data_IF_031305819208
#
_entry.id   IF_031305819208
#
_cell.length_a   1.000
_cell.length_b   1.000
_cell.length_c   1.000
_cell.angle_alpha   90.00
_cell.angle_beta   90.00
_cell.angle_gamma   90.00
#
_symmetry.space_group_name_H-M   'P 1'
#
loop_
_entity.id
_entity.type
_entity.pdbx_description
1 polymer ?
#
# COMPACT_ATOMS: atom_id res chain seq x y z
N UNK A 1 56.39 19.88 -3.16
CA UNK A 1 55.22 18.80 -3.20
C UNK A 1 54.03 19.74 -2.53
N UNK A 2 52.85 20.33 -3.06
CA UNK A 2 52.11 20.46 -2.01
C UNK A 2 51.24 19.25 -1.78
N UNK A 3 50.91 18.82 -1.03
CA UNK A 3 49.73 17.67 -0.99
C UNK A 3 48.43 18.24 -0.90
N UNK A 4 47.93 18.07 -1.98
CA UNK A 4 46.21 18.85 -2.08
C UNK A 4 45.65 18.18 -1.04
N UNK A 5 45.38 18.25 -0.20
CA UNK A 5 44.06 18.00 0.72
C UNK A 5 42.73 17.91 0.04
N UNK A 6 42.40 16.95 -0.47
CA UNK A 6 40.63 16.30 -1.29
C UNK A 6 40.02 17.18 -0.14
N UNK A 7 39.16 17.78 -0.63
CA UNK A 7 38.26 18.40 0.39
C UNK A 7 37.23 16.84 1.08
N UNK A 8 37.44 16.67 1.76
CA UNK A 8 36.34 15.65 2.50
C UNK A 8 34.75 15.58 1.87
N UNK A 9 34.32 15.19 0.87
CA UNK A 9 33.03 15.05 0.73
C UNK A 9 32.09 15.07 1.31
N UNK A 10 30.75 16.12 1.48
CA UNK A 10 30.35 16.67 2.47
C UNK A 10 29.08 15.78 2.37
N UNK A 11 28.60 15.06 1.55
CA UNK A 11 27.64 14.07 1.51
C UNK A 11 27.55 12.54 0.84
N UNK A 12 28.71 11.64 1.92
CA UNK A 12 28.53 10.39 1.93
C UNK A 12 26.93 9.90 2.80
N UNK A 13 26.20 9.76 2.39
CA UNK A 13 24.77 9.15 2.85
C UNK A 13 25.48 7.67 2.94
N UNK A 14 24.92 7.52 4.40
CA UNK A 14 25.05 6.34 5.27
C UNK A 14 24.41 5.51 4.25
N UNK A 15 24.36 3.78 4.50
CA UNK A 15 23.46 2.69 3.94
C UNK A 15 22.34 2.69 4.13
N UNK A 16 21.88 2.95 5.48
CA UNK A 16 20.85 3.35 5.68
C UNK A 16 20.16 4.54 5.03
N UNK A 17 20.17 4.87 5.28
CA UNK A 17 19.97 6.64 4.71
C UNK A 17 19.68 6.47 2.85
N UNK A 18 20.55 5.57 2.43
CA UNK A 18 20.83 5.47 1.11
C UNK A 18 19.17 4.38 0.67
N UNK A 19 18.82 3.27 1.26
CA UNK A 19 17.91 2.54 1.42
C UNK A 19 16.71 2.72 1.50
N UNK A 20 16.71 4.22 2.64
CA UNK A 20 15.13 5.02 2.70
C UNK A 20 15.13 5.83 1.70
N UNK A 21 15.95 6.51 1.05
CA UNK A 21 15.70 7.24 -0.39
C UNK A 21 15.34 6.52 -1.42
N UNK A 22 15.87 5.39 -1.71
CA UNK A 22 15.76 4.53 -3.04
C UNK A 22 14.25 4.06 -2.40
N UNK A 23 13.84 3.57 -1.36
CA UNK A 23 12.77 3.18 -1.25
C UNK A 23 11.62 4.63 -1.49
N UNK A 24 12.29 5.67 -0.73
CA UNK A 24 10.85 6.61 -1.11
C UNK A 24 11.05 6.91 -2.74
N UNK A 25 11.71 7.15 -3.87
CA UNK A 25 12.01 7.28 -5.01
C UNK A 25 11.38 6.49 -5.84
N UNK A 26 11.11 5.18 -5.13
CA UNK A 26 10.59 4.07 -5.88
C UNK A 26 9.24 3.83 -5.50
N UNK A 27 8.76 4.26 -4.06
CA UNK A 27 7.35 4.75 -3.99
C UNK A 27 6.96 5.52 -4.19
N UNK A 28 7.59 7.08 -4.70
CA UNK A 28 6.89 7.95 -5.47
C UNK A 28 6.80 7.76 -7.24
N UNK A 29 7.76 7.29 -7.68
CA UNK A 29 7.37 6.48 -8.92
C UNK A 29 6.11 5.76 -9.39
N UNK A 30 6.11 5.35 -7.96
CA UNK A 30 4.99 4.25 -8.85
C UNK A 30 3.65 4.30 -7.73
N UNK A 31 3.29 5.78 -6.98
CA UNK A 31 2.42 6.73 -7.12
C UNK A 31 2.31 7.10 -8.09
N UNK A 32 2.99 8.04 -8.87
CA UNK A 32 2.62 8.70 -9.92
C UNK A 32 2.26 7.87 -11.29
N UNK A 33 2.41 6.34 -11.51
CA UNK A 33 1.87 5.28 -12.25
C UNK A 33 0.68 5.42 -12.53
N UNK A 34 0.64 5.34 -10.56
CA UNK A 34 -1.12 4.86 -10.24
C UNK A 34 -1.74 6.23 -10.80
N UNK A 35 -1.40 7.21 -10.26
CA UNK A 35 -2.06 8.91 -10.97
C UNK A 35 -2.59 8.86 -12.43
N UNK A 36 -1.35 8.53 -12.72
CA UNK A 36 -1.15 8.44 -14.64
C UNK A 36 -2.31 7.10 -15.05
N UNK A 37 -2.25 6.20 -13.93
CA UNK A 37 -3.28 5.20 -14.79
C UNK A 37 -4.93 5.54 -14.30
N UNK A 38 -4.72 6.51 -13.04
CA UNK A 38 -6.26 7.07 -12.85
C UNK A 38 -7.02 7.89 -13.83
N UNK A 39 -5.81 8.64 -14.51
CA UNK A 39 -6.17 9.96 -15.76
C UNK A 39 -6.89 8.97 -16.94
N UNK A 40 -5.90 7.90 -17.12
CA UNK A 40 -6.19 7.24 -18.37
C UNK A 40 -6.92 6.23 -18.58
N UNK A 41 -7.81 5.99 -17.24
CA UNK A 41 -8.51 4.40 -16.62
C UNK A 41 -9.13 5.31 -16.00
N UNK A 42 -10.52 4.87 -16.05
CA UNK A 42 -11.58 4.69 -15.02
C UNK A 42 -11.56 4.05 -13.55
N UNK A 43 -10.43 2.95 -13.76
CA UNK A 43 -9.92 2.55 -12.61
C UNK A 43 -8.68 1.84 -13.03
N UNK A 44 -7.81 2.11 -11.80
CA UNK A 44 -6.01 1.50 -11.57
C UNK A 44 -6.45 -0.27 -12.07
N UNK A 45 -5.38 -0.78 -12.55
CA UNK A 45 -5.26 -1.94 -12.75
C UNK A 45 -4.42 -3.01 -11.56
N UNK A 46 -5.12 -3.38 -11.57
CA UNK A 46 -4.33 -4.94 -10.53
C UNK A 46 -2.92 -5.18 -10.31
N UNK A 47 -2.27 -5.25 -11.71
CA UNK A 47 -0.83 -5.09 -11.91
C UNK A 47 -0.08 -3.85 -11.54
N UNK A 48 -0.57 -2.81 -11.51
CA UNK A 48 -0.14 -1.68 -11.10
C UNK A 48 -0.29 -1.27 -9.77
N UNK A 49 -1.43 -1.87 -8.83
CA UNK A 49 -1.70 -1.33 -7.73
C UNK A 49 -0.84 -2.31 -6.70
N UNK A 50 -0.31 -3.78 -7.38
CA UNK A 50 0.46 -4.68 -7.12
C UNK A 50 1.85 -4.22 -7.15
N UNK A 51 2.58 -3.51 -7.95
CA UNK A 51 3.67 -3.21 -8.22
C UNK A 51 3.62 -1.72 -7.01
N UNK A 52 2.68 -0.92 -6.82
CA UNK A 52 2.73 -0.24 -5.82
C UNK A 52 3.03 -0.59 -4.41
N UNK A 53 1.75 -1.05 -4.37
CA UNK A 53 1.87 -2.15 -2.75
C UNK A 53 3.47 -2.28 -2.38
N UNK A 54 4.00 -3.18 -3.41
CA UNK A 54 5.50 -3.46 -2.93
C UNK A 54 6.43 -2.22 -2.75
N UNK A 55 6.02 -1.49 -3.52
CA UNK A 55 7.22 -0.35 -3.27
C UNK A 55 6.82 0.31 -1.96
N UNK A 56 5.47 0.70 -1.70
CA UNK A 56 4.92 1.17 0.10
C UNK A 56 5.11 -0.47 1.11
N UNK A 57 5.33 -1.23 0.86
CA UNK A 57 5.84 -2.26 1.73
C UNK A 57 7.47 -2.05 1.92
N UNK A 58 8.12 -1.78 1.28
CA UNK A 58 9.64 -1.66 0.78
C UNK A 58 9.98 -0.42 1.41
N UNK A 59 9.15 0.78 1.12
CA UNK A 59 9.33 1.98 1.86
C UNK A 59 9.16 1.36 3.34
N UNK A 60 7.63 1.02 4.35
CA UNK A 60 7.28 1.15 5.35
C UNK A 60 8.63 0.06 6.24
N UNK A 61 9.54 -1.53 5.41
CA UNK A 61 10.13 -1.95 5.96
C UNK A 61 11.85 -1.15 6.17
N UNK A 62 11.88 -0.18 5.66
CA UNK A 62 13.28 0.71 5.93
C UNK A 62 12.94 1.37 6.76
N UNK A 63 11.91 2.12 6.79
CA UNK A 63 11.48 2.97 8.15
C UNK A 63 10.73 2.48 9.05
N UNK A 64 10.33 1.10 9.41
CA UNK A 64 9.87 0.34 10.89
C UNK A 64 11.39 0.42 11.72
N UNK A 65 12.39 0.07 11.25
CA UNK A 65 13.62 0.47 12.25
C UNK A 65 13.49 1.27 13.12
N UNK A 66 13.13 2.31 13.04
CA UNK A 66 13.09 3.96 13.14
C UNK A 66 12.00 4.23 13.92
N UNK A 67 11.21 3.65 13.94
CA UNK A 67 9.87 3.33 14.71
C UNK A 67 9.95 3.85 16.04
N UNK A 68 11.00 3.44 16.71
CA UNK A 68 10.91 3.46 18.25
C UNK A 68 11.92 4.82 18.23
N UNK A 69 12.91 5.26 17.28
CA UNK A 69 13.58 6.49 17.33
C UNK A 69 13.09 7.84 17.59
N UNK A 70 13.38 8.88 18.73
CA UNK A 70 13.06 10.31 19.23
C UNK A 70 11.37 10.54 18.86
N UNK A 71 11.26 11.40 17.95
CA UNK A 71 10.11 12.49 18.10
C UNK A 71 9.03 11.20 17.41
N UNK A 72 9.49 10.24 16.41
CA UNK A 72 8.49 9.10 15.83
C UNK A 72 7.62 7.97 16.58
N UNK A 73 8.59 7.82 17.87
CA UNK A 73 7.48 6.84 18.69
C UNK A 73 6.22 7.36 18.91
N UNK A 74 5.94 8.42 19.53
CA UNK A 74 4.80 8.52 19.88
C UNK A 74 4.02 8.83 18.86
N UNK A 75 4.40 9.05 17.58
CA UNK A 75 3.53 9.54 16.24
C UNK A 75 2.99 8.12 15.96
N UNK A 76 4.12 7.21 15.55
CA UNK A 76 4.13 5.98 15.17
C UNK A 76 3.07 5.01 15.48
N UNK A 77 2.82 4.81 16.72
CA UNK A 77 2.13 4.40 17.55
C UNK A 77 0.52 4.84 17.77
N UNK A 78 0.47 6.49 17.14
CA UNK A 78 -0.56 7.19 16.70
C UNK A 78 -1.36 7.81 15.58
N UNK A 79 -0.05 6.93 14.86
CA UNK A 79 -1.11 6.86 13.37
C UNK A 79 -1.96 6.26 13.27
N UNK A 80 -3.49 6.70 13.33
CA UNK A 80 -4.89 5.75 12.67
C UNK A 80 -4.49 5.91 10.64
N UNK A 81 -4.48 4.54 10.78
CA UNK A 81 -4.59 4.70 9.43
C UNK A 81 -5.94 4.74 9.04
N UNK A 82 -6.71 5.99 7.78
CA UNK A 82 -7.93 6.32 7.80
C UNK A 82 -9.24 4.61 7.93
N UNK A 83 -10.03 4.83 8.02
CA UNK A 83 -11.45 3.52 8.06
C UNK A 83 -11.36 3.04 6.76
N UNK A 84 -11.32 3.58 5.63
CA UNK A 84 -11.22 2.85 4.23
C UNK A 84 -10.12 1.96 4.10
N UNK A 85 -9.05 1.99 4.86
CA UNK A 85 -7.93 1.44 4.56
C UNK A 85 -7.67 0.04 4.92
N UNK A 86 -8.95 -0.14 5.86
CA UNK A 86 -8.87 -1.66 6.82
C UNK A 86 -10.13 -1.96 7.13
N UNK A 87 -11.29 -1.66 6.11
CA UNK A 87 -12.67 -2.27 5.75
C UNK A 87 -12.26 -3.22 5.27
N UNK A 88 -11.93 -4.46 5.36
CA UNK A 88 -12.35 -6.23 5.00
C UNK A 88 -13.57 -6.19 4.95
N UNK A 89 -14.53 -6.00 4.27
CA UNK A 89 -15.34 -6.73 4.57
C UNK A 89 -15.58 -8.14 4.17
N UNK A 90 -16.19 -8.44 5.52
CA UNK A 90 -16.01 -10.81 6.09
C UNK A 90 -17.48 -11.06 5.15
N UNK A 91 -17.39 -11.59 4.32
CA UNK A 91 -18.67 -12.27 3.97
C UNK A 91 -18.57 -13.97 3.83
N UNK A 92 -19.56 -14.90 4.44
CA UNK A 92 -19.61 -16.30 4.24
C UNK A 92 -20.14 -16.69 3.73
N UNK A 93 -19.45 -17.44 2.92
CA UNK A 93 -19.78 -18.19 1.95
C UNK A 93 -20.69 -19.05 1.89
N UNK A 94 -22.02 -20.21 1.43
CA UNK A 94 -22.57 -21.17 1.81
C UNK A 94 -22.09 -22.57 2.37
N UNK A 95 -20.46 -22.26 2.05
CA UNK A 95 -19.64 -23.62 3.07
C UNK A 95 -19.26 -23.51 4.02
N UNK A 96 -19.96 -22.22 5.19
CA UNK A 96 -19.67 -21.42 5.88
C UNK A 96 -17.99 -21.38 6.05
N UNK A 97 -16.99 -20.80 4.91
CA UNK A 97 -15.80 -19.91 4.78
C UNK A 97 -16.00 -18.88 5.11
N UNK A 98 -15.30 -17.96 5.76
CA UNK A 98 -15.40 -16.74 5.82
C UNK A 98 -14.08 -15.76 4.79
N UNK A 99 -14.58 -15.00 3.84
CA UNK A 99 -13.65 -14.64 2.57
C UNK A 99 -13.17 -13.01 2.98
N UNK A 100 -12.55 -11.96 3.50
CA UNK A 100 -12.30 -11.01 3.31
C UNK A 100 -11.91 -9.62 2.08
N UNK A 101 -13.29 -9.06 1.97
CA UNK A 101 -13.21 -8.70 0.38
C UNK A 101 -12.74 -7.00 0.63
N UNK A 102 -12.27 -6.14 -0.43
CA UNK A 102 -12.22 -4.83 -0.11
C UNK A 102 -13.48 -4.36 -0.80
N UNK A 103 -13.47 -3.25 -0.42
CA UNK A 103 -14.83 -2.31 0.10
C UNK A 103 -15.41 -2.25 -1.12
N UNK A 104 -14.62 -1.97 -2.45
CA UNK A 104 -15.45 -1.77 -3.71
C UNK A 104 -16.15 -3.45 -4.30
N UNK A 105 -15.12 -4.73 -3.98
CA UNK A 105 -15.41 -6.14 -4.30
C UNK A 105 -17.05 -5.91 -3.64
N UNK A 106 -17.01 -5.80 -2.15
CA UNK A 106 -17.82 -5.83 -1.35
C UNK A 106 -19.42 -5.33 -1.81
N UNK A 107 -19.01 -3.95 -2.22
CA UNK A 107 -20.50 -3.23 -2.95
C UNK A 107 -20.38 -4.03 -4.63
N UNK A 108 -20.03 -4.72 -4.97
CA UNK A 108 -20.25 -5.32 -6.21
C UNK A 108 -21.35 -6.87 -5.91
N UNK A 109 -20.69 -7.46 -4.58
CA UNK A 109 -20.83 -8.85 -3.93
C UNK A 109 -23.12 -8.29 -3.81
N UNK A 110 -22.45 -7.17 -3.16
CA UNK A 110 -24.14 -6.54 -2.48
C UNK A 110 -25.31 -6.23 -3.23
N UNK A 111 -24.95 -5.56 -4.39
CA UNK A 111 -25.67 -5.35 -5.48
C UNK A 111 -25.89 -6.22 -6.82
N UNK A 112 -24.76 -7.52 -6.39
CA UNK A 112 -25.55 -8.62 -7.24
C UNK A 112 -26.12 -10.08 -7.18
N UNK A 113 -27.05 -9.78 -5.56
CA UNK A 113 -27.64 -10.81 -5.36
C UNK A 113 -26.52 -12.43 -5.07
N UNK A 114 -25.07 -12.17 -5.11
CA UNK A 114 -24.47 -12.95 -5.14
C UNK A 114 -24.39 -14.05 -3.71
N UNK A 115 -24.42 -15.56 -3.60
CA UNK A 115 -24.72 -15.97 -2.23
C UNK A 115 -23.64 -15.55 -1.14
N UNK A 116 -23.39 -14.61 -0.89
CA UNK A 116 -22.64 -14.67 -0.06
C UNK A 116 -23.53 -13.52 1.11
N UNK A 117 -22.83 -14.01 2.86
CA UNK A 117 -23.97 -13.78 3.86
C UNK A 117 -22.69 -12.51 4.55
N UNK A 118 -22.77 -11.48 4.81
CA UNK A 118 -22.07 -10.32 5.52
C UNK A 118 -21.89 -10.95 7.11
N UNK A 119 -20.59 -11.43 7.36
CA UNK A 119 -20.75 -11.49 8.62
C UNK A 119 -19.65 -10.50 10.14
N UNK A 120 -19.56 -9.25 9.34
CA UNK A 120 -18.65 -8.39 9.72
C UNK A 120 -17.63 -7.89 8.94
N UNK A 121 -16.58 -6.47 9.41
CA UNK A 121 -16.08 -5.92 9.06
C UNK A 121 -14.45 -6.20 10.01
N UNK A 122 -13.43 -6.32 9.33
CA UNK A 122 -12.02 -6.49 10.19
C UNK A 122 -11.47 -5.40 10.08
N UNK A 123 -10.76 -4.59 11.40
CA UNK A 123 -10.45 -3.12 11.56
C UNK A 123 -8.91 -4.01 12.30
N UNK A 124 -7.88 -3.55 10.99
CA UNK A 124 -6.43 -3.70 10.61
C UNK A 124 -6.02 -1.97 11.72
N UNK A 125 -5.41 -1.87 12.63
CA UNK A 125 -5.32 -0.16 13.32
C UNK A 125 -3.82 -0.48 13.33
N UNK A 126 -3.32 1.19 12.64
CA UNK A 126 -1.80 1.17 12.90
C UNK A 126 -1.02 0.62 11.37
N UNK A 127 0.17 1.49 11.44
CA UNK A 127 1.34 0.87 10.62
C UNK A 127 2.01 -0.31 10.85
N UNK A 128 1.50 -0.42 11.96
CA UNK A 128 2.28 -2.26 12.26
C UNK A 128 1.23 -3.19 11.38
N UNK A 129 0.08 -2.74 10.79
CA UNK A 129 -0.99 -3.64 10.26
C UNK A 129 -0.20 -3.63 8.69
N UNK A 130 0.64 -3.25 8.31
CA UNK A 130 1.52 -3.17 6.65
C UNK A 130 2.11 -4.40 6.95
N UNK A 131 2.18 -4.75 8.04
CA UNK A 131 3.56 -6.27 8.34
C UNK A 131 2.02 -7.60 8.17
N UNK A 132 1.00 -7.15 8.44
CA UNK A 132 -0.23 -8.95 7.58
C UNK A 132 -0.24 -8.52 6.71
N UNK A 133 0.06 -7.13 5.46
CA UNK A 133 -0.33 -7.30 4.04
C UNK A 133 0.66 -8.38 3.31
N UNK A 134 1.96 -8.49 3.59
CA UNK A 134 3.05 -9.03 3.05
C UNK A 134 2.46 -10.63 2.65
N UNK A 135 1.87 -11.30 3.78
CA UNK A 135 1.51 -12.64 3.44
C UNK A 135 -0.18 -12.71 3.57
N UNK A 136 -0.86 -11.45 3.07
CA UNK A 136 -2.38 -11.67 3.00
C UNK A 136 -2.62 -12.20 1.58
N UNK A 137 -3.42 -13.34 1.61
CA UNK A 137 -4.10 -13.70 0.54
C UNK A 137 -5.43 -13.77 0.23
N UNK A 138 -6.04 -13.27 -0.86
CA UNK A 138 -7.56 -13.51 -1.37
C UNK A 138 -8.00 -14.61 -2.10
N UNK A 139 -8.81 -15.01 -1.48
CA UNK A 139 -9.81 -16.16 -2.76
C UNK A 139 -11.00 -15.85 -3.03
N UNK A 140 -10.50 -16.03 -4.84
CA UNK A 140 -11.77 -15.49 -5.83
C UNK A 140 -12.17 -16.56 -6.47
N UNK A 141 -13.57 -17.11 -5.83
CA UNK A 141 -14.14 -18.25 -6.84
C UNK A 141 -14.50 -17.43 -7.97
N UNK A 142 -14.54 -17.84 -9.10
CA UNK A 142 -15.12 -17.55 -10.55
C UNK A 142 -15.69 -18.73 -10.96
N UNK A 143 -17.18 -18.55 -11.71
CA UNK A 143 -17.73 -19.10 -12.64
C UNK A 143 -17.24 -19.21 -13.97
N UNK A 144 -16.87 -20.41 -14.09
CA UNK A 144 -16.30 -20.75 -15.53
C UNK A 144 -17.39 -21.36 -16.14
N UNK A 145 -17.83 -20.88 -17.45
CA UNK A 145 -19.68 -21.25 -18.18
C UNK A 145 -18.42 -21.63 -19.20
N UNK A 146 -18.47 -22.84 -20.00
CA UNK A 146 -18.51 -23.33 -20.99
C UNK A 146 -19.18 -24.57 -22.08
N UNK A 147 -18.49 -25.34 -22.73
CA UNK A 147 -19.54 -26.25 -23.51
C UNK A 147 -19.93 -27.24 -22.74
N UNK A 148 -18.91 -27.47 -21.57
CA UNK A 148 -18.89 -28.57 -20.69
C UNK A 148 -19.51 -28.86 -19.11
N UNK A 149 -20.29 -27.44 -19.10
CA UNK A 149 -21.34 -27.09 -18.01
C UNK A 149 -20.51 -25.58 -17.37
N UNK A 150 -21.16 -25.40 -15.97
CA UNK A 150 -20.84 -24.43 -15.26
C UNK A 150 -20.04 -24.96 -14.08
N UNK A 151 -18.56 -24.43 -14.00
CA UNK A 151 -17.56 -24.69 -13.02
C UNK A 151 -17.05 -23.42 -12.22
N UNK A 152 -16.97 -24.18 -10.89
CA UNK A 152 -16.74 -23.45 -9.75
C UNK A 152 -15.39 -23.58 -9.96
N UNK A 153 -14.21 -22.38 -9.75
CA UNK A 153 -12.77 -22.03 -9.89
C UNK A 153 -12.85 -21.07 -9.12
N UNK A 154 -11.91 -21.80 -7.74
CA UNK A 154 -11.40 -21.06 -6.60
C UNK A 154 -9.95 -20.72 -6.66
N UNK A 155 -9.25 -19.73 -7.18
CA UNK A 155 -7.94 -19.13 -7.09
C UNK A 155 -7.52 -18.04 -5.98
N UNK A 156 -6.22 -18.69 -5.38
CA UNK A 156 -5.96 -17.76 -4.18
C UNK A 156 -5.01 -17.16 -4.68
N UNK A 157 -4.94 -15.60 -4.55
CA UNK A 157 -3.99 -14.58 -4.65
C UNK A 157 -3.79 -13.77 -3.49
N UNK A 158 -2.56 -12.34 -3.89
CA UNK A 158 -2.27 -12.28 -2.79
C UNK A 158 -3.32 -10.65 -2.67
N UNK A 159 -3.59 -10.13 -1.37
CA UNK A 159 -4.25 -8.73 -1.38
C UNK A 159 -3.76 -7.98 -1.55
N UNK A 160 -4.14 -7.32 -2.93
CA UNK A 160 -3.85 -6.23 -3.57
C UNK A 160 -4.74 -5.14 -2.72
N UNK A 161 -3.95 -3.82 -1.77
CA UNK A 161 -5.40 -2.92 -1.25
C UNK A 161 -5.77 -2.05 -3.01
N UNK A 162 -6.31 -0.93 -2.41
CA UNK A 162 -6.72 -0.22 -3.36
C UNK A 162 -5.96 1.09 -3.61
N UNK A 163 -6.12 1.67 -4.88
CA UNK A 163 -5.15 2.58 -4.90
C UNK A 163 -5.33 3.70 -4.15
N UNK A 164 -6.41 4.34 -3.46
CA UNK A 164 -6.47 5.18 -2.89
C UNK A 164 -5.86 5.03 -1.28
N UNK A 165 -6.09 3.89 -1.11
CA UNK A 165 -5.61 3.33 0.40
C UNK A 165 -3.92 3.70 0.27
N UNK A 166 -3.34 2.90 -0.73
CA UNK A 166 -1.91 2.42 -0.96
C UNK A 166 -1.22 4.55 -1.20
N UNK A 167 -2.40 5.42 -1.98
CA UNK A 167 -1.39 6.41 -1.84
C UNK A 167 -1.63 7.37 -0.26
N UNK A 168 -2.49 7.18 0.50
CA UNK A 168 -2.79 7.55 1.78
C UNK A 168 -1.85 6.88 2.57
N UNK A 169 -1.13 5.67 2.71
CA UNK A 169 0.07 4.94 3.23
C UNK A 169 1.22 5.88 2.99
N UNK A 170 1.13 5.66 1.77
CA UNK A 170 2.87 6.17 1.56
C UNK A 170 2.78 7.63 1.54
N UNK A 171 1.66 8.64 1.66
CA UNK A 171 1.75 9.81 2.21
C UNK A 171 1.99 9.96 3.44
N UNK A 172 1.58 9.02 4.30
CA UNK A 172 1.63 8.77 6.20
C UNK A 172 3.32 8.53 6.00
N UNK A 173 3.65 7.69 5.17
CA UNK A 173 5.17 7.03 5.20
C UNK A 173 6.62 8.30 4.77
N UNK A 174 5.96 9.28 3.70
CA UNK A 174 6.74 10.53 3.32
C UNK A 174 6.75 11.69 4.70
N UNK A 175 5.66 11.56 5.88
CA UNK A 175 5.22 12.16 7.04
C UNK A 175 6.25 11.81 7.93
N UNK A 176 6.45 10.39 8.24
CA UNK A 176 7.14 9.85 9.29
C UNK A 176 9.05 10.05 8.52
N UNK A 177 9.02 10.10 7.48
CA UNK A 177 10.41 9.68 7.18
C UNK A 177 10.84 11.76 7.08
N UNK A 178 9.75 12.18 6.83
CA UNK A 178 10.43 14.01 7.29
C UNK A 178 10.94 14.20 8.38
N UNK A 179 9.70 13.80 9.47
CA UNK A 179 9.92 13.63 10.89
C UNK A 179 11.37 12.86 11.69
N UNK A 180 11.48 12.18 10.43
CA UNK A 180 12.91 11.29 10.93
C UNK A 180 14.41 12.42 10.60
N UNK A 181 13.98 13.01 9.73
CA UNK A 181 14.76 14.09 8.94
C UNK A 181 15.07 13.56 7.60
N UNK A 182 14.63 12.68 7.62
CA UNK A 182 15.09 12.41 5.66
C UNK A 182 14.14 13.12 4.49
N UNK A 183 15.18 13.82 4.55
CA UNK A 183 14.44 14.74 3.20
C UNK A 183 14.35 14.52 1.92
N UNK A 184 13.18 14.33 1.37
CA UNK A 184 13.04 13.50 -0.04
C UNK A 184 14.10 14.59 -0.91
N UNK A 185 14.97 13.28 -1.63
CA UNK A 185 15.65 14.01 -2.81
C UNK A 185 14.78 14.35 -3.29
N UNK A 186 13.66 14.74 -4.09
CA UNK A 186 12.56 14.90 -5.12
C UNK A 186 11.84 16.29 -4.76
N UNK A 187 12.24 16.83 -5.76
CA UNK A 187 11.74 18.28 -5.65
C UNK A 187 10.05 18.23 -5.66
N UNK A 188 9.03 17.91 -4.43
CA UNK A 188 8.12 17.57 -4.04
C UNK A 188 7.10 18.70 -4.69
N UNK A 189 7.38 19.93 -5.37
CA UNK A 189 7.06 20.62 -5.96
C UNK A 189 5.76 20.93 -6.94
N UNK A 190 5.98 19.74 -7.67
CA UNK A 190 5.58 19.69 -9.05
C UNK A 190 4.00 18.51 -8.66
N UNK A 191 3.83 18.23 -7.78
CA UNK A 191 2.95 17.57 -7.50
C UNK A 191 1.57 17.87 -6.44
N UNK A 192 1.57 18.58 -6.30
CA UNK A 192 0.73 19.47 -5.45
C UNK A 192 -0.54 20.80 -6.18
N UNK A 193 0.65 21.00 -7.45
CA UNK A 193 -0.62 21.58 -8.23
C UNK A 193 -1.25 21.03 -9.27
N UNK A 194 -2.31 20.36 -8.92
CA UNK A 194 -3.18 19.52 -9.42
C UNK A 194 -4.51 19.16 -9.07
N UNK A 195 -5.21 19.28 -7.74
CA UNK A 195 -6.91 19.06 -7.46
C UNK A 195 -7.02 20.23 -6.66
N UNK A 196 -7.91 21.02 -7.49
CA UNK A 196 -8.90 22.23 -7.13
C UNK A 196 -10.11 21.96 -7.59
#
# INVERSE_FOLDING_TARGET
MAMSKQPDDPMRKSTREKIIDEAQVECHSARSDVVEARLKLNSVPRPVREGFQRTVLSYYDALRPLRTEGVVNSWWESVTLSEDWIEGIVFETESGEQISVSREKARRILNNDEPYEFVGSMVHQGLDTLESLDDATEETTSVVTGMRGRREETTTRPVVLEAGVLVDISRVLDEAATKLGFAPDIDLQDAEAGVV
#
